data_IF_353101768530
#
_entry.id   IF_353101768530
#
_cell.length_a   1.000
_cell.length_b   1.000
_cell.length_c   1.000
_cell.angle_alpha   90.00
_cell.angle_beta   90.00
_cell.angle_gamma   90.00
#
_symmetry.space_group_name_H-M   'P 1'
#
loop_
_entity.id
_entity.type
_entity.pdbx_description
1 polymer ?
#
# COMPACT_ATOMS: atom_id res chain seq x y z
N UNK A 1 -53.03 24.02 -17.45
CA UNK A 1 -53.05 22.68 -18.58
C UNK A 1 -53.27 23.44 -19.77
N UNK A 2 -51.74 23.15 -20.62
CA UNK A 2 -51.19 23.66 -22.14
C UNK A 2 -50.75 24.93 -22.46
N UNK A 3 -50.40 25.55 -23.35
CA UNK A 3 -48.72 24.44 -23.97
C UNK A 3 -47.18 24.93 -23.93
N UNK A 4 -47.21 23.86 -23.84
CA UNK A 4 -45.34 23.21 -24.57
C UNK A 4 -45.61 23.94 -25.88
N UNK A 5 -44.43 25.37 -26.18
CA UNK A 5 -44.20 25.60 -27.51
C UNK A 5 -42.55 25.85 -27.85
N UNK A 6 -42.32 25.15 -28.61
CA UNK A 6 -41.47 24.95 -29.43
C UNK A 6 -40.45 26.33 -29.55
N UNK A 7 -39.29 25.78 -29.27
CA UNK A 7 -38.30 27.37 -29.63
C UNK A 7 -36.70 25.85 -29.99
N UNK A 8 -36.90 24.82 -30.53
CA UNK A 8 -36.08 24.69 -31.68
C UNK A 8 -35.81 25.60 -33.16
N UNK A 9 -34.74 25.68 -33.83
CA UNK A 9 -34.20 26.49 -34.69
C UNK A 9 -34.49 27.55 -34.46
N UNK A 10 -33.09 28.11 -34.40
CA UNK A 10 -32.34 29.19 -35.06
C UNK A 10 -31.05 29.87 -34.61
N UNK A 11 -29.74 29.73 -34.91
CA UNK A 11 -28.50 30.23 -34.76
C UNK A 11 -27.68 29.11 -35.22
N UNK A 12 -27.18 29.47 -36.66
CA UNK A 12 -25.75 28.74 -37.10
C UNK A 12 -25.52 30.25 -37.27
N UNK A 13 -23.68 30.11 -36.73
CA UNK A 13 -22.58 31.26 -36.57
C UNK A 13 -21.51 30.66 -36.31
N UNK A 14 -20.22 30.33 -36.30
CA UNK A 14 -19.78 30.43 -37.36
C UNK A 14 -18.35 29.80 -37.82
N UNK A 15 -18.06 29.36 -38.67
CA UNK A 15 -17.61 28.69 -38.99
C UNK A 15 -15.52 29.36 -38.91
N UNK A 16 -14.48 28.31 -38.31
CA UNK A 16 -13.20 28.67 -38.26
C UNK A 16 -12.62 27.80 -38.13
N UNK A 17 -12.19 27.25 -40.02
CA UNK A 17 -11.07 26.12 -40.40
C UNK A 17 -9.69 26.62 -40.35
N UNK A 18 -8.74 25.18 -39.96
CA UNK A 18 -7.73 25.37 -40.31
C UNK A 18 -6.72 25.28 -39.02
N UNK A 19 -5.99 23.99 -38.93
CA UNK A 19 -5.55 23.76 -39.81
C UNK A 19 -5.36 22.02 -39.00
N UNK A 20 -5.33 21.37 -40.09
CA UNK A 20 -5.07 19.84 -40.05
C UNK A 20 -3.50 19.61 -40.84
N UNK A 21 -2.10 19.17 -40.32
CA UNK A 21 -0.98 18.91 -40.71
C UNK A 21 -0.74 17.72 -40.44
N UNK A 22 -1.23 16.33 -40.97
CA UNK A 22 -0.66 15.27 -41.27
C UNK A 22 0.05 15.03 -42.50
N UNK A 23 0.77 15.07 -42.64
CA UNK A 23 1.42 14.96 -44.18
C UNK A 23 2.46 14.01 -43.83
N UNK A 24 2.52 12.46 -44.18
CA UNK A 24 3.81 11.56 -43.83
C UNK A 24 4.92 11.88 -45.28
N UNK A 25 5.95 11.33 -44.80
CA UNK A 25 6.71 9.55 -45.81
C UNK A 25 7.84 8.98 -44.93
N UNK A 26 7.48 7.94 -44.51
CA UNK A 26 8.47 6.92 -44.32
C UNK A 26 9.82 7.33 -45.63
N UNK A 27 10.48 7.52 -45.66
CA UNK A 27 11.68 6.62 -46.12
C UNK A 27 13.25 7.66 -46.13
N UNK A 28 13.28 6.83 -44.75
CA UNK A 28 15.17 7.11 -44.30
C UNK A 28 15.37 4.89 -43.95
N UNK A 29 16.18 4.16 -44.95
CA UNK A 29 16.35 3.16 -44.54
C UNK A 29 17.91 2.98 -44.38
N UNK A 30 18.04 2.11 -43.05
CA UNK A 30 19.59 1.90 -43.21
C UNK A 30 20.83 2.91 -42.59
N UNK A 31 21.14 3.00 -41.34
CA UNK A 31 22.58 2.50 -40.88
C UNK A 31 22.52 1.66 -39.59
N UNK A 32 22.85 0.63 -39.40
CA UNK A 32 23.19 -0.14 -38.22
C UNK A 32 24.38 0.27 -37.39
N UNK A 33 23.93 0.26 -36.13
CA UNK A 33 25.26 -0.28 -35.22
C UNK A 33 23.97 -0.14 -33.63
N UNK A 34 24.22 -1.55 -33.06
CA UNK A 34 23.86 -1.54 -31.79
C UNK A 34 26.01 -1.18 -31.15
N UNK A 35 25.88 -1.11 -29.89
CA UNK A 35 24.86 -1.12 -28.61
C UNK A 35 25.39 -0.38 -27.65
N UNK A 36 24.40 0.25 -26.69
CA UNK A 36 24.46 0.14 -24.82
C UNK A 36 25.45 -0.08 -24.07
N UNK A 37 26.53 0.79 -24.19
CA UNK A 37 27.29 0.68 -23.26
C UNK A 37 27.86 1.89 -22.82
N UNK A 38 27.11 2.47 -22.94
CA UNK A 38 27.78 4.25 -22.32
C UNK A 38 27.31 4.89 -21.20
N UNK A 39 25.65 4.49 -20.87
CA UNK A 39 24.36 5.13 -19.67
C UNK A 39 24.95 4.04 -18.43
N UNK A 40 26.77 3.92 -18.36
CA UNK A 40 26.49 2.90 -16.72
C UNK A 40 27.67 3.18 -16.20
N UNK A 41 28.71 4.61 -16.58
CA UNK A 41 29.44 4.53 -16.47
C UNK A 41 29.35 6.15 -15.10
N UNK A 42 28.56 6.30 -15.22
CA UNK A 42 27.96 7.89 -14.39
C UNK A 42 27.15 7.38 -12.66
N UNK A 43 26.66 6.32 -12.32
CA UNK A 43 26.35 5.83 -11.55
C UNK A 43 27.45 5.12 -10.31
N UNK A 44 28.70 4.81 -10.43
CA UNK A 44 29.78 4.40 -9.96
C UNK A 44 30.32 5.30 -8.85
N UNK A 45 30.39 6.48 -9.06
CA UNK A 45 31.03 7.37 -7.51
C UNK A 45 30.60 7.39 -6.39
N UNK A 46 28.94 7.70 -6.65
CA UNK A 46 28.48 7.70 -5.72
C UNK A 46 28.20 6.62 -4.00
N UNK A 47 28.49 5.87 -4.83
CA UNK A 47 28.39 4.92 -3.13
C UNK A 47 29.51 4.87 -2.44
N UNK A 48 30.71 5.15 -2.15
CA UNK A 48 31.70 4.66 -1.60
C UNK A 48 32.12 5.89 -0.67
N UNK A 49 31.18 6.02 -0.20
CA UNK A 49 31.36 7.04 1.44
C UNK A 49 30.51 6.26 2.95
N UNK A 50 29.72 5.21 2.83
CA UNK A 50 28.85 5.06 4.20
C UNK A 50 28.54 3.83 4.65
N UNK A 51 29.71 2.66 4.14
CA UNK A 51 29.62 1.68 4.90
C UNK A 51 30.97 0.94 5.60
N UNK A 52 31.25 0.80 6.79
CA UNK A 52 32.65 -0.04 6.93
C UNK A 52 31.84 -1.85 6.90
N UNK A 53 32.91 -2.26 6.32
CA UNK A 53 33.36 -3.53 6.01
C UNK A 53 32.33 -4.68 7.07
N UNK A 54 31.90 -5.60 7.00
CA UNK A 54 31.62 -6.80 7.29
C UNK A 54 32.73 -7.64 7.34
N UNK A 55 34.04 -7.90 8.30
CA UNK A 55 34.70 -8.54 8.50
C UNK A 55 34.14 -10.16 8.27
N UNK A 56 34.95 -11.34 7.40
CA UNK A 56 34.94 -12.58 7.31
C UNK A 56 34.97 -13.24 8.31
N UNK A 57 34.64 -14.48 8.44
CA UNK A 57 34.58 -15.63 9.79
C UNK A 57 36.13 -15.86 10.33
N UNK A 58 35.77 -16.74 11.39
CA UNK A 58 37.05 -17.05 11.93
C UNK A 58 35.75 -18.38 12.51
N UNK A 59 36.65 -19.53 12.81
CA UNK A 59 35.65 -21.19 12.65
C UNK A 59 35.86 -21.52 14.02
N UNK A 60 34.80 -22.23 14.57
CA UNK A 60 34.17 -22.44 15.49
C UNK A 60 35.08 -23.21 16.69
N UNK A 61 35.26 -22.89 17.95
CA UNK A 61 34.76 -23.73 19.07
C UNK A 61 33.92 -23.72 20.03
N UNK A 62 33.32 -25.23 19.92
CA UNK A 62 31.88 -25.37 20.69
C UNK A 62 32.01 -25.41 22.07
N UNK A 63 31.69 -24.90 22.61
CA UNK A 63 31.49 -24.90 23.88
C UNK A 63 30.34 -25.32 24.46
N UNK A 64 29.66 -26.12 25.04
CA UNK A 64 28.33 -26.52 25.47
C UNK A 64 28.04 -25.71 26.27
N UNK A 65 26.81 -24.75 26.47
CA UNK A 65 26.08 -24.22 27.50
C UNK A 65 25.51 -25.27 28.36
N UNK A 66 25.96 -25.30 29.73
CA UNK A 66 25.49 -26.31 30.93
C UNK A 66 24.37 -25.18 30.70
N UNK A 67 22.84 -25.55 30.95
CA UNK A 67 21.50 -25.80 31.54
C UNK A 67 21.91 -24.35 32.40
N UNK A 68 20.78 -23.54 32.17
CA UNK A 68 19.74 -22.72 32.68
C UNK A 68 18.80 -22.71 32.22
N UNK A 69 17.75 -23.90 31.97
CA UNK A 69 16.21 -23.56 32.04
C UNK A 69 15.24 -22.30 32.80
N UNK A 70 15.55 -21.17 32.70
CA UNK A 70 14.82 -20.51 33.18
C UNK A 70 13.28 -20.29 32.64
N UNK A 71 12.35 -21.45 33.54
CA UNK A 71 11.09 -21.64 33.31
C UNK A 71 10.61 -19.88 32.80
N UNK A 72 10.45 -19.24 31.67
CA UNK A 72 9.72 -18.67 31.20
C UNK A 72 7.97 -18.39 32.28
N UNK A 73 7.83 -18.11 33.13
CA UNK A 73 6.21 -17.89 33.60
C UNK A 73 5.93 -17.72 32.31
N UNK A 74 4.93 -17.62 31.56
CA UNK A 74 4.00 -16.87 30.76
C UNK A 74 2.79 -16.97 31.91
N UNK A 75 3.03 -16.07 32.30
CA UNK A 75 1.82 -15.17 33.13
C UNK A 75 0.46 -15.15 31.60
N UNK A 76 -0.50 -16.26 31.71
CA UNK A 76 -1.33 -16.27 30.75
C UNK A 76 -2.42 -15.29 31.22
N UNK A 77 -2.34 -13.31 30.48
CA UNK A 77 -3.36 -12.73 30.66
C UNK A 77 -4.27 -13.47 30.31
N UNK A 78 -5.30 -13.22 31.22
CA UNK A 78 -6.64 -13.47 31.01
C UNK A 78 -7.19 -12.39 30.30
N UNK A 79 -7.66 -12.83 28.73
CA UNK A 79 -7.59 -11.99 27.85
C UNK A 79 -9.39 -12.12 28.24
N UNK A 80 -9.71 -10.79 28.64
CA UNK A 80 -11.08 -9.99 28.60
C UNK A 80 -11.53 -10.16 27.15
N UNK A 81 -12.81 -10.85 26.73
CA UNK A 81 -13.02 -11.03 25.51
C UNK A 81 -13.80 -9.95 24.63
N UNK A 82 -13.25 -9.50 23.45
CA UNK A 82 -13.62 -8.97 22.71
C UNK A 82 -15.10 -8.70 22.26
N UNK A 83 -15.65 -7.72 22.36
CA UNK A 83 -16.99 -7.90 21.73
C UNK A 83 -17.52 -7.77 20.99
N UNK A 84 -18.39 -8.38 20.43
CA UNK A 84 -18.29 -8.98 19.13
C UNK A 84 -18.42 -8.28 17.29
N UNK A 85 -18.86 -6.98 18.13
CA UNK A 85 -19.05 -5.25 17.50
C UNK A 85 -17.58 -4.67 17.89
N UNK A 86 -16.95 -5.12 18.31
CA UNK A 86 -15.80 -4.52 18.75
C UNK A 86 -14.66 -3.54 17.42
N UNK A 87 -14.76 -4.21 16.12
CA UNK A 87 -14.03 -4.35 15.40
C UNK A 87 -14.97 -3.16 13.97
N UNK A 88 -16.55 -2.89 14.16
CA UNK A 88 -17.02 -2.15 13.44
C UNK A 88 -16.63 -1.25 14.24
N UNK A 89 -17.01 -0.97 15.73
CA UNK A 89 -16.93 0.25 16.62
C UNK A 89 -16.25 0.69 16.51
N UNK A 90 -14.48 0.56 16.66
CA UNK A 90 -13.06 0.60 16.21
C UNK A 90 -13.12 1.06 14.87
N UNK A 91 -13.46 1.12 13.86
CA UNK A 91 -13.51 0.82 12.59
C UNK A 91 -13.88 2.32 11.95
N UNK A 92 -15.45 2.65 13.00
CA UNK A 92 -16.25 3.57 12.99
C UNK A 92 -15.56 5.19 13.58
N UNK A 93 -14.56 4.62 14.79
CA UNK A 93 -14.65 5.69 15.43
C UNK A 93 -13.26 6.52 15.01
N UNK A 94 -11.85 5.23 14.39
CA UNK A 94 -10.85 6.09 14.24
C UNK A 94 -10.27 5.70 12.89
N UNK A 95 -10.80 4.16 12.37
CA UNK A 95 -10.00 3.83 10.94
C UNK A 95 -10.68 4.48 9.84
N UNK A 96 -12.36 5.29 10.08
CA UNK A 96 -12.82 5.60 8.49
C UNK A 96 -12.15 6.44 8.52
N UNK A 97 -11.34 7.20 8.91
CA UNK A 97 -10.44 8.81 8.71
C UNK A 97 -9.95 8.46 7.25
N UNK A 98 -8.83 7.58 7.13
CA UNK A 98 -8.26 6.86 5.73
C UNK A 98 -9.33 5.91 5.13
N UNK A 99 -9.59 4.81 6.16
CA UNK A 99 -10.15 4.08 4.83
C UNK A 99 -11.69 4.13 3.85
N UNK A 100 -12.28 5.40 4.51
CA UNK A 100 -13.71 5.29 3.74
C UNK A 100 -13.39 5.35 2.78
N UNK A 101 -12.75 6.49 2.18
CA UNK A 101 -12.52 7.10 1.27
C UNK A 101 -10.97 6.96 0.20
N UNK A 102 -10.09 6.47 0.96
CA UNK A 102 -8.73 6.00 0.67
C UNK A 102 -7.97 6.97 0.95
N UNK A 103 -7.78 7.82 1.89
CA UNK A 103 -6.74 9.23 2.05
C UNK A 103 -5.52 8.58 2.29
N UNK A 104 -5.00 9.21 1.81
CA UNK A 104 -3.26 9.50 1.52
C UNK A 104 -2.70 7.07 1.11
N UNK A 105 -3.56 7.29 -0.05
CA UNK A 105 -3.23 5.71 -0.60
C UNK A 105 -3.59 5.03 0.93
N UNK A 106 -4.52 4.99 1.72
CA UNK A 106 -5.00 4.00 2.51
C UNK A 106 -5.99 3.36 1.93
N UNK A 107 -5.82 1.51 1.56
CA UNK A 107 -7.33 0.71 0.80
C UNK A 107 -8.56 1.34 1.51
N UNK A 108 -9.39 1.35 0.40
CA UNK A 108 -10.76 1.75 0.59
C UNK A 108 -11.87 0.28 1.10
N UNK A 109 -12.07 0.96 2.36
CA UNK A 109 -13.63 -0.51 2.54
C UNK A 109 -13.93 -0.86 1.25
N UNK A 110 -14.42 -1.90 1.35
CA UNK A 110 -14.99 -2.92 0.29
C UNK A 110 -14.53 -3.14 -1.01
N UNK A 111 -13.56 -1.85 -0.87
CA UNK A 111 -12.98 -2.59 -2.28
C UNK A 111 -11.90 -3.23 -2.53
N UNK A 112 -12.44 -4.50 -3.29
CA UNK A 112 -12.10 -5.86 -3.49
C UNK A 112 -10.98 -5.89 -4.11
N UNK A 113 -10.62 -4.89 -5.07
CA UNK A 113 -9.66 -5.21 -6.04
C UNK A 113 -8.34 -4.58 -5.34
N UNK A 114 -8.05 -3.63 -4.64
CA UNK A 114 -7.40 -3.34 -3.61
C UNK A 114 -6.59 -3.90 -2.26
N UNK A 115 -7.64 -4.65 -1.63
CA UNK A 115 -7.92 -5.95 -0.61
C UNK A 115 -7.42 -7.67 -0.98
N UNK A 116 -7.63 -7.65 -2.23
CA UNK A 116 -7.27 -8.90 -3.07
C UNK A 116 -5.73 -8.86 -2.87
N UNK A 117 -4.85 -8.27 -2.74
CA UNK A 117 -3.45 -8.72 -2.71
C UNK A 117 -2.73 -8.58 -1.35
N UNK A 118 -3.72 -8.29 -0.53
CA UNK A 118 -3.56 -7.65 0.77
C UNK A 118 -3.39 -8.81 2.17
N UNK A 119 -5.22 -9.73 1.46
CA UNK A 119 -5.54 -10.89 1.94
C UNK A 119 -5.09 -11.59 1.55
N UNK A 120 -4.15 -11.58 0.40
CA UNK A 120 -3.17 -12.96 -0.08
C UNK A 120 -2.21 -13.06 0.76
N UNK A 121 -1.40 -12.21 1.43
CA UNK A 121 -0.75 -12.02 2.25
C UNK A 121 -0.48 -13.08 3.96
N UNK A 122 -2.25 -13.19 4.51
CA UNK A 122 -2.44 -13.48 5.50
C UNK A 122 -3.01 -12.68 6.28
N UNK A 123 -3.71 -13.24 7.14
CA UNK A 123 -4.51 -12.52 7.87
C UNK A 123 -3.51 -12.06 9.14
N UNK A 124 -2.11 -12.87 9.34
CA UNK A 124 -1.28 -12.23 10.26
C UNK A 124 -0.54 -11.53 10.06
N UNK A 125 -0.19 -11.47 8.79
CA UNK A 125 0.51 -10.16 8.12
C UNK A 125 -0.47 -8.96 8.55
N UNK A 126 -1.94 -9.00 8.13
CA UNK A 126 -2.44 -7.82 7.98
C UNK A 126 -2.67 -7.02 9.52
N UNK A 127 -2.47 -8.14 10.52
CA UNK A 127 -2.53 -7.85 11.84
C UNK A 127 -1.40 -7.36 12.20
N UNK A 128 -0.21 -7.76 11.98
CA UNK A 128 1.39 -6.81 12.37
C UNK A 128 1.33 -5.93 11.62
N UNK A 129 1.12 -5.40 10.52
CA UNK A 129 0.80 -4.25 9.91
C UNK A 129 0.08 -3.56 10.44
N UNK A 130 -1.56 -3.74 11.44
CA UNK A 130 -2.37 -3.25 11.59
C UNK A 130 -1.74 -2.38 13.05
N UNK A 131 -1.69 -3.18 13.80
CA UNK A 131 -0.67 -3.13 15.21
C UNK A 131 0.76 -2.77 15.31
N UNK A 132 1.52 -2.89 14.53
CA UNK A 132 2.75 -2.31 14.49
C UNK A 132 3.21 -0.78 14.14
N UNK A 133 2.00 -0.55 12.90
CA UNK A 133 2.04 0.01 12.03
C UNK A 133 3.00 -0.55 10.52
N UNK A 134 3.18 0.55 9.21
CA UNK A 134 2.91 0.09 8.24
C UNK A 134 3.45 1.19 7.47
N UNK A 135 4.54 1.01 6.84
CA UNK A 135 5.19 1.93 5.69
C UNK A 135 5.34 1.11 4.46
N UNK A 136 4.32 1.43 3.57
CA UNK A 136 4.13 0.57 2.36
C UNK A 136 4.55 1.90 0.97
N UNK A 137 4.24 1.02 -0.13
CA UNK A 137 4.74 2.30 -1.31
C UNK A 137 3.32 2.96 -1.64
N UNK A 138 1.99 2.17 -0.95
CA UNK A 138 0.52 3.07 -1.06
C UNK A 138 0.51 4.15 -0.57
N UNK A 139 1.51 4.11 0.82
CA UNK A 139 1.42 4.93 2.08
C UNK A 139 1.61 4.51 3.57
N UNK A 140 1.36 5.22 4.50
CA UNK A 140 1.58 5.29 6.19
C UNK A 140 0.51 4.99 6.78
N UNK A 141 0.47 3.85 7.22
CA UNK A 141 -0.48 2.94 8.39
C UNK A 141 -0.04 3.56 9.86
N UNK A 142 0.12 4.60 10.65
CA UNK A 142 0.21 4.29 11.70
C UNK A 142 -0.21 3.02 12.52
N UNK A 143 0.85 2.94 14.06
CA UNK A 143 0.80 1.77 14.68
C UNK A 143 -0.77 2.46 15.46
N UNK A 144 -1.48 0.69 15.70
CA UNK A 144 -3.16 0.76 15.34
C UNK A 144 -4.05 1.87 15.13
N UNK A 145 -3.60 2.13 14.20
CA UNK A 145 -4.64 3.00 13.37
C UNK A 145 -4.60 4.59 13.71
N UNK A 146 -3.56 5.09 14.85
CA UNK A 146 -3.54 5.94 15.81
C UNK A 146 -4.38 6.14 16.84
N UNK A 147 -4.70 4.96 17.14
CA UNK A 147 -5.70 4.37 18.53
C UNK A 147 -4.62 4.36 19.46
N UNK A 148 -5.41 4.20 20.72
CA UNK A 148 -5.17 3.56 22.15
C UNK A 148 -5.29 2.58 22.10
N UNK A 149 -6.36 2.14 21.36
CA UNK A 149 -7.53 0.25 21.03
C UNK A 149 -6.01 -0.85 21.57
N UNK A 150 -6.32 -2.08 22.22
CA UNK A 150 -6.15 -2.96 22.55
C UNK A 150 -5.75 -3.83 21.33
N UNK A 151 -4.67 -4.45 21.09
CA UNK A 151 -3.74 -5.35 20.18
C UNK A 151 -5.35 -6.19 19.28
N UNK A 152 -6.13 -6.83 20.48
CA UNK A 152 -7.52 -7.81 20.09
C UNK A 152 -9.16 -6.95 19.43
N UNK A 153 -8.96 -5.28 19.62
CA UNK A 153 -10.03 -4.65 19.10
C UNK A 153 -9.36 -4.31 17.68
N UNK A 154 -8.04 -4.05 17.37
CA UNK A 154 -7.09 -3.89 16.47
C UNK A 154 -7.61 -4.52 15.40
N UNK A 155 -7.31 -6.23 15.99
CA UNK A 155 -7.40 -7.36 14.96
C UNK A 155 -8.81 -7.62 14.23
N UNK A 156 -10.17 -7.34 15.87
CA UNK A 156 -11.53 -7.16 15.07
C UNK A 156 -11.63 -6.43 14.26
N UNK A 157 -11.09 -4.86 14.19
CA UNK A 157 -11.35 -4.19 13.06
C UNK A 157 -10.89 -4.54 11.93
N UNK A 158 -9.46 -4.96 12.04
CA UNK A 158 -9.08 -5.87 10.29
C UNK A 158 -9.74 -6.55 9.73
N UNK A 159 -10.32 -7.94 10.75
CA UNK A 159 -11.20 -8.57 10.44
C UNK A 159 -12.44 -7.80 10.19
N UNK A 160 -12.90 -6.96 10.21
CA UNK A 160 -14.08 -6.33 9.74
C UNK A 160 -14.19 -5.93 8.80
N UNK A 161 -12.76 -4.78 8.20
CA UNK A 161 -12.70 -4.68 7.31
C UNK A 161 -12.01 -5.24 6.06
N UNK A 162 -11.42 -6.65 5.80
CA UNK A 162 -11.02 -7.86 5.72
C UNK A 162 -13.15 -8.58 5.32
N UNK A 163 -13.51 -8.82 5.88
CA UNK A 163 -15.01 -8.98 6.09
C UNK A 163 -15.75 -8.26 4.55
N UNK A 164 -15.86 -7.05 4.65
CA UNK A 164 -16.42 -5.99 3.84
C UNK A 164 -15.75 -6.42 2.42
N UNK A 165 -14.83 -6.53 2.46
CA UNK A 165 -13.84 -6.51 1.00
C UNK A 165 -13.41 -7.80 0.73
N UNK A 166 -14.18 -8.96 0.94
CA UNK A 166 -13.75 -10.44 0.56
C UNK A 166 -15.14 -10.75 -0.07
#
# INVERSE_FOLDING_TARGET
>A
MLPISTRNATLASLMIALGLTMSACSKHESAESKPTEEIAAQQGEIARANHPMPVASQPASFVPPTAASAAATTTTATATPVSADAGEKLFGSVCTTCHTAGLMGAPKLADKAAWAPRIAQGKETLYKHAIGGYQGKSGVMPAKGGSQASDDEVKAAVDYMVSKAS
#
